data_IF_920729239230
#
_entry.id   IF_920729239230
#
_cell.length_a   1.000
_cell.length_b   1.000
_cell.length_c   1.000
_cell.angle_alpha   90.00
_cell.angle_beta   90.00
_cell.angle_gamma   90.00
#
_symmetry.space_group_name_H-M   'P 1'
#
loop_
_entity.id
_entity.type
_entity.pdbx_description
1 polymer ?
#
# COMPACT_ATOMS: atom_id res chain seq x y z
N UNK A 1 90.49 -55.54 -21.62
CA UNK A 1 90.06 -55.30 -20.08
C UNK A 1 88.92 -55.32 -20.05
N UNK A 2 88.64 -56.58 -19.14
CA UNK A 2 87.18 -56.98 -18.88
C UNK A 2 86.81 -56.25 -17.30
N UNK A 3 85.82 -55.51 -17.30
CA UNK A 3 85.84 -55.08 -15.80
C UNK A 3 85.24 -55.42 -14.60
N UNK A 4 86.17 -55.23 -14.24
CA UNK A 4 86.03 -56.03 -12.41
C UNK A 4 84.84 -56.33 -11.78
N UNK A 5 83.96 -57.14 -11.22
CA UNK A 5 82.79 -57.34 -10.65
C UNK A 5 82.67 -56.34 -9.67
N UNK A 6 83.44 -55.68 -8.93
CA UNK A 6 82.92 -54.46 -7.98
C UNK A 6 83.24 -53.31 -8.60
N UNK A 7 83.51 -53.12 -9.76
CA UNK A 7 82.84 -51.94 -11.14
C UNK A 7 81.59 -52.43 -11.84
N UNK A 8 80.48 -53.04 -12.26
CA UNK A 8 79.59 -53.43 -12.24
C UNK A 8 78.92 -53.65 -10.77
N UNK A 9 78.62 -53.86 -9.67
CA UNK A 9 78.42 -53.76 -8.51
C UNK A 9 78.13 -52.19 -8.03
N UNK A 10 78.92 -51.41 -8.84
CA UNK A 10 79.28 -49.89 -8.17
C UNK A 10 78.02 -49.29 -9.01
N UNK A 11 78.13 -49.98 -10.49
CA UNK A 11 77.14 -49.08 -11.50
C UNK A 11 75.66 -49.49 -11.17
N UNK A 12 75.70 -50.93 -11.11
CA UNK A 12 74.35 -51.03 -10.58
C UNK A 12 73.74 -50.31 -9.34
N UNK A 13 74.36 -50.20 -8.27
CA UNK A 13 74.19 -48.89 -7.24
C UNK A 13 74.00 -47.92 -6.91
N UNK A 14 74.63 -47.47 -8.23
CA UNK A 14 74.60 -46.11 -8.91
C UNK A 14 72.68 -45.86 -9.76
N UNK A 15 72.52 -46.97 -10.62
CA UNK A 15 71.52 -47.09 -11.01
C UNK A 15 70.31 -47.52 -10.34
N UNK A 16 70.51 -47.50 -9.13
CA UNK A 16 69.24 -47.69 -8.22
C UNK A 16 68.69 -46.87 -7.38
N UNK A 17 69.82 -46.24 -6.61
CA UNK A 17 69.98 -44.51 -6.34
C UNK A 17 69.19 -43.52 -7.20
N UNK A 18 69.59 -43.71 -8.48
CA UNK A 18 69.05 -43.02 -9.96
C UNK A 18 67.33 -43.08 -9.69
N UNK A 19 67.26 -44.37 -10.09
CA UNK A 19 65.69 -45.03 -10.06
C UNK A 19 64.98 -44.40 -9.03
N UNK A 20 65.43 -44.85 -7.44
CA UNK A 20 64.97 -43.96 -6.18
C UNK A 20 64.74 -42.32 -6.41
N UNK A 21 65.56 -41.78 -7.06
CA UNK A 21 65.79 -40.43 -6.64
C UNK A 21 64.69 -40.11 -7.48
N UNK A 22 64.62 -40.54 -8.91
CA UNK A 22 63.16 -40.57 -9.98
C UNK A 22 62.19 -40.74 -9.83
N UNK A 23 62.11 -41.53 -8.77
CA UNK A 23 60.53 -42.12 -7.90
C UNK A 23 60.13 -41.14 -7.02
N UNK A 24 61.23 -40.80 -5.95
CA UNK A 24 61.05 -39.60 -5.17
C UNK A 24 60.40 -38.25 -5.67
N UNK A 25 61.67 -37.76 -6.62
CA UNK A 25 60.98 -36.36 -7.43
C UNK A 25 59.65 -36.56 -8.33
N UNK A 26 59.16 -37.72 -8.45
CA UNK A 26 57.86 -37.88 -9.27
C UNK A 26 57.56 -38.01 -8.39
N UNK A 27 56.93 -38.56 -6.82
CA UNK A 27 56.19 -38.48 -6.16
C UNK A 27 56.14 -36.91 -5.43
N UNK A 28 57.21 -36.37 -5.36
CA UNK A 28 57.14 -35.11 -4.76
C UNK A 28 56.10 -34.00 -6.07
N UNK A 29 56.77 -33.94 -7.54
CA UNK A 29 55.96 -33.45 -8.38
C UNK A 29 54.12 -34.22 -8.41
N UNK A 30 53.61 -35.21 -8.07
CA UNK A 30 52.50 -35.63 -7.75
C UNK A 30 51.87 -34.83 -6.68
N UNK A 31 52.63 -34.85 -5.29
CA UNK A 31 51.97 -34.05 -4.24
C UNK A 31 51.87 -32.92 -4.24
N UNK A 32 52.71 -31.85 -4.71
CA UNK A 32 52.75 -30.55 -5.53
C UNK A 32 51.52 -29.97 -6.07
N UNK A 33 51.40 -30.74 -7.03
CA UNK A 33 50.14 -30.86 -7.88
C UNK A 33 49.07 -30.94 -7.56
N UNK A 34 48.81 -32.17 -6.14
CA UNK A 34 47.28 -32.13 -5.55
C UNK A 34 46.92 -31.43 -4.77
N UNK A 35 48.20 -30.79 -4.19
CA UNK A 35 47.75 -29.71 -3.44
C UNK A 35 47.08 -28.25 -4.13
N UNK A 36 48.47 -28.18 -4.87
CA UNK A 36 47.73 -26.79 -6.20
C UNK A 36 46.04 -27.49 -6.59
N UNK A 37 45.61 -28.22 -7.05
CA UNK A 37 44.53 -28.53 -7.77
C UNK A 37 43.31 -28.56 -6.62
N UNK A 38 44.08 -29.21 -4.90
CA UNK A 38 42.69 -29.08 -3.98
C UNK A 38 42.53 -27.31 -3.61
N UNK A 39 43.62 -26.80 -3.95
CA UNK A 39 43.65 -25.34 -3.00
C UNK A 39 42.76 -24.28 -4.30
N UNK A 40 42.87 -24.64 -5.50
CA UNK A 40 42.60 -24.06 -6.44
C UNK A 40 40.70 -24.98 -6.86
N UNK A 41 40.32 -26.12 -6.54
CA UNK A 41 39.38 -26.37 -6.49
C UNK A 41 37.94 -25.97 -5.53
N UNK A 42 39.16 -25.97 -4.27
CA UNK A 42 38.47 -25.55 -2.71
C UNK A 42 37.68 -23.86 -3.00
N UNK A 43 38.81 -23.19 -3.08
CA UNK A 43 38.68 -21.65 -3.69
C UNK A 43 37.24 -21.58 -4.67
N UNK A 44 37.63 -22.59 -5.96
CA UNK A 44 36.42 -22.34 -7.13
C UNK A 44 34.99 -22.60 -6.03
N UNK A 45 34.72 -23.64 -5.40
CA UNK A 45 34.00 -24.55 -4.54
C UNK A 45 32.98 -22.99 -3.72
N UNK A 46 33.75 -22.57 -3.07
CA UNK A 46 33.88 -21.49 -1.94
C UNK A 46 33.71 -20.50 -2.37
N UNK A 47 33.42 -19.60 -3.97
CA UNK A 47 33.47 -18.56 -4.52
C UNK A 47 31.90 -18.37 -5.07
N UNK A 48 32.10 -20.03 -5.71
CA UNK A 48 30.56 -20.43 -6.19
C UNK A 48 29.48 -20.11 -5.23
N UNK A 49 29.52 -20.75 -4.51
CA UNK A 49 28.77 -20.63 -2.63
C UNK A 49 28.54 -19.52 -2.39
N UNK A 50 29.50 -18.84 -2.05
CA UNK A 50 29.15 -16.91 -1.88
C UNK A 50 28.71 -16.16 -2.97
N UNK A 51 29.11 -16.64 -3.79
CA UNK A 51 27.92 -15.59 -4.74
C UNK A 51 26.41 -15.98 -4.86
N UNK A 52 26.01 -17.41 -4.63
CA UNK A 52 24.65 -17.93 -4.28
C UNK A 52 24.17 -17.40 -3.05
N UNK A 53 24.82 -17.36 -1.77
CA UNK A 53 24.74 -16.69 -0.89
C UNK A 53 24.21 -15.08 -1.09
N UNK A 54 25.41 -14.46 -1.69
CA UNK A 54 25.63 -12.93 -1.90
C UNK A 54 23.74 -12.73 -2.63
N UNK A 55 23.46 -13.89 -3.70
CA UNK A 55 22.39 -13.18 -4.76
C UNK A 55 20.86 -13.48 -3.88
N UNK A 56 20.90 -14.51 -2.70
CA UNK A 56 19.70 -14.68 -1.66
C UNK A 56 19.91 -13.92 -0.90
N UNK A 57 20.33 -13.56 -0.28
CA UNK A 57 20.60 -12.15 0.81
C UNK A 57 20.20 -11.08 0.21
N UNK A 58 20.49 -10.37 -1.13
CA UNK A 58 20.25 -9.47 -2.09
C UNK A 58 19.03 -9.57 -2.55
N UNK A 59 18.31 -10.71 -2.84
CA UNK A 59 16.95 -11.17 -2.71
C UNK A 59 16.11 -10.76 -1.79
N UNK A 60 16.16 -11.21 -0.78
CA UNK A 60 16.01 -10.80 0.54
C UNK A 60 15.79 -9.68 1.12
N UNK A 61 16.81 -8.66 0.97
CA UNK A 61 16.60 -7.46 0.98
C UNK A 61 15.85 -6.64 0.68
N UNK A 62 16.06 -6.50 -0.73
CA UNK A 62 15.45 -5.96 -1.27
C UNK A 62 13.97 -6.23 -1.13
N UNK A 63 13.38 -7.56 -1.15
CA UNK A 63 12.41 -8.05 -0.51
C UNK A 63 11.48 -7.26 0.68
N UNK A 64 12.43 -7.70 1.66
CA UNK A 64 12.28 -6.55 3.22
C UNK A 64 12.02 -5.08 3.11
N UNK A 65 12.45 -4.59 2.36
CA UNK A 65 12.73 -3.14 1.68
C UNK A 65 11.36 -2.51 1.28
N UNK A 66 11.06 -4.03 0.10
CA UNK A 66 9.43 -3.11 -0.88
C UNK A 66 8.57 -3.23 0.43
N UNK A 67 8.24 -4.72 1.31
CA UNK A 67 7.58 -4.98 2.21
C UNK A 67 7.44 -3.88 3.21
N UNK A 68 8.63 -3.14 3.94
CA UNK A 68 8.68 -1.92 4.87
C UNK A 68 7.75 -0.62 3.84
N UNK A 69 8.37 -0.67 2.77
CA UNK A 69 7.44 0.62 1.87
C UNK A 69 5.77 0.46 1.75
N UNK A 70 5.47 -0.96 1.54
CA UNK A 70 3.74 -0.93 1.25
C UNK A 70 3.61 -0.87 2.87
N UNK A 71 4.01 -1.55 3.67
CA UNK A 71 3.50 -0.86 5.65
C UNK A 71 3.16 0.09 5.50
N UNK A 72 4.25 1.11 5.18
CA UNK A 72 4.34 2.36 5.69
C UNK A 72 3.32 3.74 4.94
N UNK A 73 3.53 3.12 3.14
CA UNK A 73 2.38 3.50 3.06
C UNK A 73 0.78 3.07 3.03
N UNK A 74 0.46 1.93 3.76
CA UNK A 74 -0.47 1.43 4.56
C UNK A 74 -0.92 2.26 5.55
N UNK A 75 0.23 2.35 6.54
CA UNK A 75 -0.44 2.79 7.66
C UNK A 75 -0.35 4.37 7.81
N UNK A 76 0.26 5.52 6.61
CA UNK A 76 -0.29 6.81 6.10
C UNK A 76 -1.42 6.60 5.78
N UNK A 77 -2.15 5.84 5.01
CA UNK A 77 -3.60 5.73 3.96
C UNK A 77 -4.20 5.65 5.42
N UNK A 78 -4.19 4.81 6.34
CA UNK A 78 -5.46 4.33 7.22
C UNK A 78 -5.37 5.37 8.31
N UNK A 79 -4.17 6.24 8.89
CA UNK A 79 -4.41 7.47 9.15
C UNK A 79 -5.20 8.54 8.32
N UNK A 80 -4.93 9.03 7.11
CA UNK A 80 -5.78 9.68 6.45
C UNK A 80 -7.28 9.60 6.21
N UNK A 81 -7.65 8.06 6.04
CA UNK A 81 -8.74 7.78 6.11
C UNK A 81 -9.76 7.83 7.92
N UNK A 82 -8.96 8.18 8.67
CA UNK A 82 -8.86 7.87 10.01
C UNK A 82 -9.48 9.42 10.48
N UNK A 83 -9.13 10.59 9.78
CA UNK A 83 -9.10 11.95 10.12
C UNK A 83 -10.20 11.84 9.25
N UNK A 84 -10.14 11.84 7.85
CA UNK A 84 -11.94 11.49 6.98
C UNK A 84 -12.80 11.42 7.36
N UNK A 85 -12.78 10.58 8.10
CA UNK A 85 -13.91 9.93 8.74
C UNK A 85 -14.48 10.87 10.00
N UNK A 86 -13.17 11.16 10.49
CA UNK A 86 -13.40 12.06 11.82
C UNK A 86 -14.38 13.67 11.56
N UNK A 87 -13.65 13.68 10.84
CA UNK A 87 -13.84 15.24 9.93
C UNK A 87 -15.62 14.86 9.18
N UNK A 88 -15.66 13.99 8.83
CA UNK A 88 -16.95 12.99 7.92
C UNK A 88 -18.62 13.11 9.22
N UNK A 89 -17.54 12.86 10.49
CA UNK A 89 -18.75 12.56 11.69
C UNK A 89 -18.85 13.75 12.43
N UNK A 90 -18.12 14.77 12.26
CA UNK A 90 -18.44 16.08 12.96
C UNK A 90 -19.10 16.94 12.05
N UNK A 91 -19.59 17.03 10.54
CA UNK A 91 -20.20 17.30 9.64
C UNK A 91 -21.55 16.38 9.77
N UNK A 92 -21.60 15.46 10.38
CA UNK A 92 -22.79 14.17 10.59
C UNK A 92 -23.51 14.69 11.33
N UNK A 93 -22.69 15.28 12.74
CA UNK A 93 -23.12 16.10 14.11
C UNK A 93 -23.58 17.55 13.56
N UNK A 94 -23.25 18.19 13.32
CA UNK A 94 -23.60 19.70 13.13
C UNK A 94 -24.64 19.38 12.08
N UNK A 95 -25.04 19.06 10.95
CA UNK A 95 -26.67 18.64 10.27
C UNK A 95 -27.19 18.02 10.96
N UNK A 96 -26.80 17.14 12.03
CA UNK A 96 -28.13 16.59 13.21
C UNK A 96 -28.60 17.99 13.96
N UNK A 97 -27.39 18.42 14.63
CA UNK A 97 -27.96 19.70 15.24
C UNK A 97 -28.67 20.75 14.83
N UNK A 98 -28.28 20.54 13.65
CA UNK A 98 -29.01 22.14 12.76
C UNK A 98 -30.36 21.56 12.62
N UNK A 99 -30.88 20.15 12.20
CA UNK A 99 -32.23 19.75 12.12
C UNK A 99 -33.01 19.76 13.48
N UNK A 100 -32.18 19.15 14.84
CA UNK A 100 -32.94 19.35 15.91
C UNK A 100 -33.27 20.73 15.95
N UNK A 101 -32.67 21.82 15.57
CA UNK A 101 -32.77 23.32 15.95
C UNK A 101 -33.82 23.76 15.05
N UNK A 102 -33.85 23.43 13.57
CA UNK A 102 -34.94 23.38 12.92
C UNK A 102 -36.31 23.07 13.56
N UNK A 103 -36.56 21.55 14.07
CA UNK A 103 -37.59 21.20 14.65
C UNK A 103 -38.10 22.13 15.98
N UNK A 104 -36.71 22.79 16.83
CA UNK A 104 -37.26 23.76 17.51
C UNK A 104 -38.31 24.77 16.80
N UNK A 105 -37.88 25.52 15.83
CA UNK A 105 -38.23 26.79 14.86
C UNK A 105 -40.06 26.11 14.54
N UNK A 106 -40.37 24.77 14.48
CA UNK A 106 -41.69 24.55 14.38
C UNK A 106 -42.67 24.47 15.90
N UNK A 107 -41.51 24.37 17.00
CA UNK A 107 -42.43 25.04 18.41
C UNK A 107 -42.99 26.31 18.43
N UNK A 108 -42.45 27.44 17.40
CA UNK A 108 -43.35 28.54 18.04
C UNK A 108 -44.30 29.17 16.99
N UNK A 109 -45.09 28.74 16.58
CA UNK A 109 -46.10 29.03 15.29
C UNK A 109 -46.50 30.00 15.03
N UNK A 110 -46.08 31.69 15.66
CA UNK A 110 -45.39 32.56 14.82
C UNK A 110 -44.79 32.57 13.54
N UNK A 111 -43.34 32.24 14.26
CA UNK A 111 -42.01 31.93 13.19
C UNK A 111 -42.41 30.91 12.61
N UNK A 112 -42.92 29.85 12.72
CA UNK A 112 -43.38 29.10 11.86
C UNK A 112 -44.08 29.21 10.85
N UNK A 113 -45.36 29.48 11.14
CA UNK A 113 -46.44 30.24 10.09
C UNK A 113 -45.90 31.26 9.16
N UNK A 114 -44.81 31.89 9.54
CA UNK A 114 -44.09 33.06 8.66
C UNK A 114 -43.21 33.00 7.45
N UNK A 115 -42.46 31.35 8.55
CA UNK A 115 -41.68 30.92 7.48
C UNK A 115 -42.74 29.70 6.25
N UNK A 116 -43.52 29.21 6.68
CA UNK A 116 -44.86 28.24 5.98
C UNK A 116 -45.28 29.25 4.70
N UNK A 117 -45.22 30.65 4.73
CA UNK A 117 -45.86 31.47 3.98
C UNK A 117 -44.96 31.74 2.90
N UNK A 118 -44.13 31.90 2.99
CA UNK A 118 -42.51 32.09 2.66
C UNK A 118 -42.38 31.19 1.40
N UNK A 119 -42.31 29.99 2.17
CA UNK A 119 -42.09 28.76 1.45
C UNK A 119 -43.22 28.21 0.42
N UNK A 120 -44.71 28.25 0.59
CA UNK A 120 -45.21 27.89 -0.17
C UNK A 120 -45.50 28.76 -1.13
N UNK A 121 -45.28 30.30 -1.25
CA UNK A 121 -45.13 31.16 -2.33
C UNK A 121 -43.73 30.89 -3.28
N UNK A 122 -42.68 30.51 -2.36
CA UNK A 122 -41.86 30.24 -3.26
C UNK A 122 -42.20 28.87 -4.04
N UNK A 123 -42.42 27.86 -3.55
CA UNK A 123 -42.72 26.81 -4.32
C UNK A 123 -43.76 27.18 -5.56
N UNK A 124 -45.00 27.90 -5.32
CA UNK A 124 -45.86 28.42 -6.07
C UNK A 124 -45.36 29.11 -7.34
N UNK A 125 -44.66 30.17 -6.96
CA UNK A 125 -44.17 31.07 -8.17
C UNK A 125 -42.81 30.42 -9.10
N UNK A 126 -42.09 29.09 -8.33
CA UNK A 126 -41.45 27.97 -8.59
C UNK A 126 -42.00 27.56 -10.11
N UNK A 127 -43.10 26.72 -9.58
CA UNK A 127 -43.88 25.68 -10.69
C UNK A 127 -44.81 26.64 -11.76
N UNK A 128 -45.27 27.85 -11.19
CA UNK A 128 -46.05 28.65 -12.58
C UNK A 128 -47.39 27.91 -13.05
N UNK A 129 -47.83 26.80 -12.56
CA UNK A 129 -48.86 26.31 -13.52
C UNK A 129 -50.39 26.12 -13.08
N UNK A 130 -51.60 26.41 -13.22
CA UNK A 130 -52.88 26.86 -13.34
C UNK A 130 -53.29 25.64 -12.03
N UNK A 131 -52.84 24.75 -12.03
CA UNK A 131 -53.67 23.95 -10.98
C UNK A 131 -52.43 23.48 -10.16
N UNK A 132 -52.02 23.71 -8.96
CA UNK A 132 -51.11 22.99 -7.94
C UNK A 132 -51.63 22.38 -6.88
N UNK A 133 -50.91 20.98 -6.24
CA UNK A 133 -51.97 20.24 -5.67
C UNK A 133 -50.28 20.37 -4.16
N UNK A 134 -51.21 20.95 -3.02
CA UNK A 134 -49.56 21.05 -2.11
C UNK A 134 -49.82 19.77 -0.71
N UNK A 135 -49.02 19.02 -0.79
CA UNK A 135 -49.00 18.07 0.15
C UNK A 135 -48.13 18.40 1.69
N UNK A 136 -48.81 18.14 2.60
CA UNK A 136 -48.32 19.05 3.81
C UNK A 136 -48.79 17.72 4.97
N UNK A 137 -48.00 17.90 6.04
CA UNK A 137 -48.06 17.38 7.46
C UNK A 137 -49.21 17.15 8.06
N UNK A 138 -50.22 16.10 8.35
CA UNK A 138 -51.58 16.17 8.96
C UNK A 138 -51.63 17.64 10.34
N UNK A 139 -50.54 17.35 10.63
CA UNK A 139 -50.65 18.63 12.00
C UNK A 139 -50.61 19.97 11.60
N UNK A 140 -49.68 19.97 9.93
CA UNK A 140 -49.94 21.68 9.45
C UNK A 140 -50.73 21.93 8.76
N UNK A 141 -51.89 21.25 8.71
CA UNK A 141 -53.38 21.25 7.29
C UNK A 141 -53.24 22.51 7.37
N UNK A 142 -53.93 23.02 9.03
CA UNK A 142 -54.76 24.86 8.47
C UNK A 142 -54.14 25.83 8.29
N UNK A 143 -52.33 25.79 9.17
CA UNK A 143 -52.00 26.46 9.36
C UNK A 143 -51.01 26.83 7.41
N UNK A 144 -50.84 25.65 6.91
CA UNK A 144 -50.61 25.87 4.78
C UNK A 144 -51.91 26.20 4.40
N UNK A 145 -52.87 26.04 4.41
CA UNK A 145 -53.93 26.70 3.87
C UNK A 145 -54.37 27.78 4.29
N UNK A 146 -54.18 28.52 5.28
CA UNK A 146 -54.20 29.84 5.60
C UNK A 146 -52.94 30.34 4.54
N UNK A 147 -51.69 29.67 4.77
CA UNK A 147 -50.26 30.29 4.00
C UNK A 147 -50.82 30.25 2.79
N UNK A 148 -51.76 28.94 2.00
CA UNK A 148 -51.75 29.19 0.70
C UNK A 148 -53.00 30.31 0.19
N UNK A 149 -54.20 30.96 0.83
CA UNK A 149 -54.75 31.72 0.80
C UNK A 149 -53.63 33.31 0.94
N UNK A 150 -52.72 32.84 1.08
CA UNK A 150 -52.03 34.28 1.41
C UNK A 150 -51.32 34.45 0.30
N UNK A 151 -50.90 33.45 -0.02
CA UNK A 151 -50.07 33.21 -0.83
C UNK A 151 -50.44 33.58 -2.63
N UNK A 152 -51.72 33.29 -2.73
CA UNK A 152 -52.41 33.03 -4.02
C UNK A 152 -52.43 34.39 -4.68
N UNK A 153 -52.98 35.82 -3.75
CA UNK A 153 -52.80 37.20 -4.56
C UNK A 153 -51.34 37.69 -4.80
N UNK A 154 -50.43 37.28 -3.90
CA UNK A 154 -48.94 37.15 -4.02
C UNK A 154 -48.48 36.50 -5.48
N UNK A 155 -48.59 35.48 -6.02
CA UNK A 155 -48.37 35.16 -7.33
C UNK A 155 -49.43 35.55 -7.97
N UNK A 156 -49.93 35.71 -8.23
CA UNK A 156 -50.93 36.67 -9.23
C UNK A 156 -50.20 38.02 -9.71
N UNK A 157 -49.64 38.38 -8.53
CA UNK A 157 -49.43 40.01 -8.44
C UNK A 157 -47.64 39.50 -9.23
N UNK A 158 -47.06 38.63 -8.78
CA UNK A 158 -45.80 38.41 -9.59
C UNK A 158 -45.81 38.09 -10.85
N UNK A 159 -46.99 36.94 -11.38
CA UNK A 159 -47.38 36.68 -12.88
C UNK A 159 -47.93 37.98 -13.65
N UNK A 160 -48.59 39.31 -13.03
CA UNK A 160 -48.69 40.49 -13.91
C UNK A 160 -47.81 41.30 -14.42
N UNK A 161 -46.91 41.11 -13.41
CA UNK A 161 -45.72 42.14 -13.76
C UNK A 161 -44.60 41.25 -15.17
#
# INVERSE_FOLDING_TARGET
MALTDMDVQKQIKHMMAFIEQEANEKAEEIDAKAEEEFNIEKSRLVQTQRLKIMDYYGKKEKQIEQQKKIQLSTMRNQARLEVLRARDNLILELLRVAKERLIRIVLDLGVYQELLDKLVLQALIRLLEPVMIVRCRQQDLHLVEAAVQRAIPQLHMAITV
#
